data_IF_206877630848
#
_entry.id   IF_206877630848
#
_cell.length_a   1.000
_cell.length_b   1.000
_cell.length_c   1.000
_cell.angle_alpha   90.00
_cell.angle_beta   90.00
_cell.angle_gamma   90.00
#
_symmetry.space_group_name_H-M   'P 1'
#
loop_
_entity.id
_entity.type
_entity.pdbx_description
1 polymer ?
#
# COMPACT_ATOMS: atom_id res chain seq x y z
N UNK A 1 -6.56 1.53 15.10
CA UNK A 1 -7.48 1.37 14.00
C UNK A 1 -8.43 2.60 14.26
N UNK A 2 -8.61 3.10 12.85
CA UNK A 2 -10.16 3.61 12.82
C UNK A 2 -11.29 3.72 12.44
N UNK A 3 -11.96 3.35 13.39
CA UNK A 3 -13.32 3.41 13.13
C UNK A 3 -14.03 4.87 12.50
N UNK A 4 -15.25 3.91 12.32
CA UNK A 4 -15.99 4.71 10.84
C UNK A 4 -16.99 5.84 11.64
N UNK A 5 -17.20 5.56 12.88
CA UNK A 5 -17.79 6.71 13.61
C UNK A 5 -17.36 7.50 14.91
N UNK A 6 -16.04 7.42 14.49
CA UNK A 6 -14.69 7.75 15.45
C UNK A 6 -13.59 8.63 15.33
N UNK A 7 -13.73 9.88 15.19
CA UNK A 7 -12.34 10.69 14.42
C UNK A 7 -11.26 10.22 15.04
N UNK A 8 -10.37 9.05 14.52
CA UNK A 8 -8.89 8.63 14.97
C UNK A 8 -8.26 8.30 16.21
N UNK A 9 -9.70 8.26 17.31
CA UNK A 9 -9.56 7.78 18.48
C UNK A 9 -8.80 6.22 18.80
N UNK A 10 -7.73 5.65 19.23
CA UNK A 10 -7.58 4.63 20.06
C UNK A 10 -8.59 3.65 20.36
N UNK A 11 -8.68 2.60 19.63
CA UNK A 11 -9.98 1.69 20.05
C UNK A 11 -9.79 0.91 21.60
N UNK A 12 -11.08 1.15 21.70
CA UNK A 12 -11.03 0.84 23.48
C UNK A 12 -10.39 -0.84 23.60
N UNK A 13 -9.78 -1.15 24.88
CA UNK A 13 -9.04 -2.78 24.89
C UNK A 13 -9.96 -3.53 24.27
N UNK A 14 -11.59 -3.47 24.49
CA UNK A 14 -12.76 -4.37 24.01
C UNK A 14 -12.42 -4.66 22.66
N UNK A 15 -12.63 -3.13 22.14
CA UNK A 15 -13.03 -3.31 20.38
C UNK A 15 -11.36 -3.54 20.22
N UNK A 16 -10.56 -3.90 20.36
CA UNK A 16 -8.98 -4.00 19.80
C UNK A 16 -9.49 -5.78 20.24
N UNK A 17 -9.72 -6.33 21.01
CA UNK A 17 -9.73 -7.88 21.54
C UNK A 17 -10.88 -8.69 20.44
N UNK A 18 -11.62 -8.03 20.29
CA UNK A 18 -13.30 -8.38 19.16
C UNK A 18 -12.25 -8.22 17.90
N UNK A 19 -11.33 -7.11 17.90
CA UNK A 19 -10.87 -7.26 16.27
C UNK A 19 -9.82 -8.41 16.34
N UNK A 20 -8.82 -8.66 17.21
CA UNK A 20 -8.68 -9.77 17.25
C UNK A 20 -8.99 -11.12 16.72
N UNK A 21 -9.82 -10.99 17.71
CA UNK A 21 -10.68 -12.40 17.89
C UNK A 21 -11.69 -12.76 16.15
N UNK A 22 -12.44 -11.78 15.64
CA UNK A 22 -12.41 -11.80 14.11
C UNK A 22 -11.21 -12.03 12.92
N UNK A 23 -10.08 -11.28 13.35
CA UNK A 23 -9.10 -11.65 12.80
C UNK A 23 -9.19 -12.91 12.94
N UNK A 24 -8.68 -13.36 13.96
CA UNK A 24 -8.09 -15.16 14.56
C UNK A 24 -8.88 -16.01 13.05
N UNK A 25 -10.33 -15.77 13.74
CA UNK A 25 -11.50 -16.89 13.30
C UNK A 25 -11.63 -16.78 11.74
N UNK A 26 -11.28 -15.33 11.14
CA UNK A 26 -11.64 -15.79 9.71
C UNK A 26 -9.76 -15.98 8.69
N UNK A 27 -9.07 -16.06 9.36
CA UNK A 27 -7.70 -16.70 9.34
C UNK A 27 -7.78 -18.29 9.35
N UNK A 28 -8.74 -18.83 10.54
CA UNK A 28 -9.40 -20.72 10.81
C UNK A 28 -9.95 -20.80 9.60
N UNK A 29 -10.62 -20.00 9.18
CA UNK A 29 -11.76 -19.99 7.84
C UNK A 29 -10.74 -20.15 6.47
N UNK A 30 -9.74 -19.31 6.21
CA UNK A 30 -9.28 -19.15 4.75
C UNK A 30 -8.25 -19.93 4.65
N UNK A 31 -6.94 -20.49 6.07
CA UNK A 31 -5.61 -20.87 5.87
C UNK A 31 -5.91 -21.72 7.05
N UNK A 32 -6.01 -23.37 6.99
CA UNK A 32 -6.32 -24.09 7.48
C UNK A 32 -4.67 -24.21 8.55
N UNK A 33 -4.90 -24.84 9.53
CA UNK A 33 -4.16 -24.95 10.38
C UNK A 33 -2.75 -25.53 9.89
N UNK A 34 -2.66 -26.76 9.59
CA UNK A 34 -1.74 -27.48 8.70
C UNK A 34 -0.83 -26.60 7.60
N UNK A 35 -1.35 -26.10 6.92
CA UNK A 35 -1.20 -24.92 5.91
C UNK A 35 -0.22 -23.75 6.70
N UNK A 36 -0.65 -23.28 7.72
CA UNK A 36 -0.05 -22.19 8.98
C UNK A 36 1.51 -22.86 9.31
N UNK A 37 1.27 -24.18 10.06
CA UNK A 37 2.22 -25.06 10.37
C UNK A 37 3.46 -25.43 9.45
N UNK A 38 4.23 -25.03 8.95
CA UNK A 38 5.31 -25.53 8.19
C UNK A 38 5.50 -24.78 6.45
N UNK A 39 5.00 -23.69 5.88
CA UNK A 39 4.14 -22.99 4.76
C UNK A 39 4.29 -21.92 4.71
N UNK A 40 5.30 -20.94 4.17
CA UNK A 40 5.35 -19.64 4.14
C UNK A 40 4.04 -19.32 3.16
N UNK A 41 3.01 -18.31 3.89
CA UNK A 41 1.56 -17.67 3.33
C UNK A 41 1.23 -16.37 3.42
N UNK A 42 0.75 -16.04 2.26
CA UNK A 42 0.50 -14.64 2.10
C UNK A 42 -0.70 -14.46 1.71
N UNK A 43 -1.16 -12.90 1.44
CA UNK A 43 -2.36 -12.51 0.76
C UNK A 43 -1.82 -11.11 -0.01
N UNK A 44 -2.56 -10.90 -1.04
CA UNK A 44 -2.65 -9.37 -1.55
C UNK A 44 -3.74 -8.92 -0.88
N UNK A 45 -3.92 -7.86 -0.66
CA UNK A 45 -5.07 -6.94 -0.12
C UNK A 45 -4.57 -4.91 0.02
N UNK A 46 -4.93 -4.48 -0.85
CA UNK A 46 -4.20 -3.06 -1.05
C UNK A 46 -4.76 -2.35 0.75
N UNK A 47 -6.04 -2.63 0.84
CA UNK A 47 -6.26 -2.30 2.36
C UNK A 47 -5.72 -2.77 3.30
N UNK A 48 -5.00 -4.03 3.47
CA UNK A 48 -3.89 -3.82 4.35
C UNK A 48 -2.69 -3.07 4.63
N UNK A 49 -2.31 -2.25 4.12
CA UNK A 49 -1.56 -1.33 4.35
C UNK A 49 -2.60 -0.33 5.83
N UNK A 50 -3.67 0.23 5.77
CA UNK A 50 -4.48 0.84 6.88
C UNK A 50 -4.13 -0.14 8.17
N UNK A 51 -3.94 -1.32 7.93
CA UNK A 51 -3.96 -2.38 9.06
C UNK A 51 -2.17 -3.16 9.58
N UNK A 52 -1.39 -2.39 8.65
CA UNK A 52 -0.15 -3.15 8.78
C UNK A 52 0.45 -2.95 10.11
N UNK A 53 0.30 -1.90 11.64
CA UNK A 53 0.29 -1.94 12.84
C UNK A 53 0.10 -3.12 13.60
N UNK A 54 -1.38 -3.23 12.95
CA UNK A 54 -1.90 -4.53 13.65
C UNK A 54 -1.73 -6.09 13.15
N UNK A 55 -1.54 -6.25 12.06
CA UNK A 55 -1.09 -7.35 11.40
C UNK A 55 0.76 -8.03 11.61
N UNK A 56 1.64 -6.68 12.00
CA UNK A 56 2.38 -6.72 12.17
C UNK A 56 2.84 -7.62 14.02
N UNK A 57 1.95 -6.94 14.53
CA UNK A 57 1.48 -7.33 16.17
C UNK A 57 0.88 -8.48 16.04
N UNK A 58 0.72 -9.14 14.99
CA UNK A 58 -0.38 -10.84 15.04
C UNK A 58 0.73 -11.97 14.55
N UNK A 59 1.72 -10.82 13.80
CA UNK A 59 2.82 -11.85 13.26
C UNK A 59 3.83 -11.39 13.39
N UNK A 60 4.54 -11.66 14.10
CA UNK A 60 5.58 -10.94 14.23
C UNK A 60 7.20 -11.44 13.37
N UNK A 61 6.84 -12.17 12.41
CA UNK A 61 7.45 -12.53 11.34
C UNK A 61 6.84 -12.04 10.29
N UNK A 62 5.86 -11.35 10.26
CA UNK A 62 5.37 -10.32 9.07
C UNK A 62 6.23 -9.83 7.80
N UNK A 63 6.74 -10.50 6.67
CA UNK A 63 6.97 -9.36 5.65
C UNK A 63 6.36 -8.59 4.71
N UNK A 64 6.50 -7.07 4.49
CA UNK A 64 5.36 -6.08 3.95
C UNK A 64 6.12 -6.00 2.91
N UNK A 65 5.72 -6.17 1.25
CA UNK A 65 5.80 -5.55 0.41
C UNK A 65 5.06 -4.66 -0.26
N UNK A 66 5.47 -3.18 -0.03
CA UNK A 66 4.87 -2.00 -0.17
C UNK A 66 4.85 -1.92 -1.72
N UNK A 67 4.27 -2.26 -2.67
CA UNK A 67 3.97 -1.62 -4.04
C UNK A 67 3.69 -0.27 -3.90
N UNK A 68 4.47 0.94 -4.72
CA UNK A 68 4.20 1.79 -4.95
C UNK A 68 4.04 2.06 -6.58
N UNK A 69 2.75 3.23 -6.41
CA UNK A 69 3.21 3.65 -7.96
C UNK A 69 2.65 4.76 -7.82
N UNK A 70 3.60 5.86 -8.82
CA UNK A 70 3.70 7.45 -9.41
C UNK A 70 2.30 7.83 -8.38
N UNK A 71 2.35 8.72 -7.29
CA UNK A 71 1.24 9.87 -6.49
C UNK A 71 0.47 10.19 -7.54
N UNK A 72 1.08 11.07 -8.89
CA UNK A 72 0.28 11.28 -9.75
C UNK A 72 -0.41 10.41 -10.62
N UNK A 73 0.32 9.51 -11.16
CA UNK A 73 -0.30 8.50 -11.89
C UNK A 73 -2.01 7.71 -11.21
N UNK A 74 -1.66 7.54 -9.86
CA UNK A 74 -2.65 7.08 -9.33
C UNK A 74 -4.02 8.07 -8.78
N UNK A 75 -3.44 9.54 -8.54
CA UNK A 75 -4.72 10.07 -8.33
C UNK A 75 -5.33 10.68 -9.60
N UNK A 76 -4.75 10.34 -11.10
CA UNK A 76 -5.19 10.61 -12.15
C UNK A 76 -6.28 9.27 -12.75
N UNK A 77 -5.63 7.90 -11.92
CA UNK A 77 -6.90 7.00 -12.57
C UNK A 77 -8.29 7.08 -12.30
N UNK A 78 -9.00 6.17 -13.37
CA UNK A 78 -10.45 5.94 -13.06
C UNK A 78 -10.55 5.49 -11.76
N UNK A 79 -10.13 4.77 -11.80
CA UNK A 79 -10.23 3.77 -9.93
C UNK A 79 -10.18 4.20 -9.30
N UNK A 80 -10.89 4.92 -8.02
CA UNK A 80 -11.40 5.37 -6.90
C UNK A 80 -11.48 5.15 -6.07
N UNK A 81 -11.84 3.89 -5.56
CA UNK A 81 -11.95 2.92 -4.83
C UNK A 81 -11.21 3.00 -3.54
N UNK A 82 -10.19 3.42 -3.71
CA UNK A 82 -9.39 3.62 -1.86
C UNK A 82 -9.90 4.98 -1.71
N UNK A 83 -10.09 6.19 -2.45
CA UNK A 83 -10.94 7.10 -2.25
C UNK A 83 -11.95 6.95 -1.49
N UNK A 84 -12.78 6.53 -2.43
CA UNK A 84 -14.31 6.10 -2.32
C UNK A 84 -14.22 5.45 -0.75
N UNK A 85 -13.51 4.14 -0.59
CA UNK A 85 -13.56 3.13 0.79
C UNK A 85 -12.67 4.09 2.22
N UNK A 86 -11.76 4.73 1.93
CA UNK A 86 -11.25 5.13 3.27
C UNK A 86 -10.92 6.50 3.23
N UNK A 87 -11.39 7.69 1.89
CA UNK A 87 -11.11 8.95 2.30
C UNK A 87 -12.04 9.48 3.47
N UNK A 88 -12.69 9.01 3.65
CA UNK A 88 -13.71 9.60 5.27
C UNK A 88 -12.87 9.21 6.07
N UNK A 89 -12.08 8.18 6.38
CA UNK A 89 -11.01 7.98 7.26
C UNK A 89 -9.88 8.59 7.78
N UNK A 90 -9.32 8.92 6.50
CA UNK A 90 -7.95 9.09 6.07
C UNK A 90 -7.65 10.97 5.79
N UNK A 91 -8.64 11.61 5.22
CA UNK A 91 -8.68 12.92 5.19
C UNK A 91 -9.89 13.76 5.80
N UNK A 92 -9.29 14.99 6.41
CA UNK A 92 -9.96 16.29 7.26
C UNK A 92 -10.89 16.41 6.23
N UNK A 93 -11.78 16.66 7.45
CA UNK A 93 -13.56 17.45 6.47
C UNK A 93 -12.88 18.34 5.08
N UNK A 94 -12.04 19.47 5.87
CA UNK A 94 -11.82 20.38 4.59
C UNK A 94 -10.90 19.96 3.50
N UNK A 95 -10.22 19.17 3.71
CA UNK A 95 -9.49 18.49 2.27
C UNK A 95 -10.61 17.45 1.33
N UNK A 96 -11.45 17.56 2.12
CA UNK A 96 -12.83 16.31 1.95
C UNK A 96 -13.90 17.12 0.80
N UNK A 97 -13.95 18.49 1.48
CA UNK A 97 -14.97 19.20 0.99
C UNK A 97 -14.64 20.46 -0.49
N UNK A 98 -13.37 20.97 -0.41
CA UNK A 98 -12.63 21.61 -1.23
C UNK A 98 -11.72 21.59 -2.36
N UNK A 99 -11.69 20.45 -2.30
CA UNK A 99 -10.61 19.42 -3.32
C UNK A 99 -11.85 18.70 -4.17
N UNK A 100 -11.02 19.00 -5.28
CA UNK A 100 -11.31 17.36 -6.89
C UNK A 100 -10.86 16.56 -6.31
N UNK A 101 -11.51 15.70 -6.98
CA UNK A 101 -11.17 13.70 -6.76
C UNK A 101 -9.43 13.40 -6.71
N UNK A 102 -9.13 13.95 -7.91
CA UNK A 102 -7.35 13.37 -8.05
C UNK A 102 -7.04 14.65 -6.71
N UNK A 103 -7.13 15.49 -6.22
CA UNK A 103 -6.47 16.46 -5.12
C UNK A 103 -6.59 15.50 -4.03
N UNK A 104 -7.67 14.82 -3.79
CA UNK A 104 -8.01 13.85 -2.69
C UNK A 104 -7.23 12.90 -2.69
N UNK A 105 -7.43 12.40 -3.94
CA UNK A 105 -6.48 10.78 -4.07
C UNK A 105 -5.13 11.15 -3.76
N UNK A 106 -4.43 12.30 -4.07
CA UNK A 106 -3.18 12.35 -4.27
C UNK A 106 -2.68 12.66 -2.84
N UNK A 107 -3.44 13.46 -1.94
CA UNK A 107 -3.71 13.26 -0.29
C UNK A 107 -3.64 12.12 0.36
N UNK A 108 -4.41 11.44 -0.17
CA UNK A 108 -4.52 10.09 1.03
C UNK A 108 -3.92 9.27 0.49
N UNK A 109 -3.12 9.25 -0.86
CA UNK A 109 -1.98 8.25 -1.18
C UNK A 109 -1.08 8.85 -0.73
N UNK A 110 -0.42 10.42 -0.57
CA UNK A 110 0.72 10.42 0.61
C UNK A 110 0.31 10.10 1.90
N UNK A 111 -0.47 10.67 2.18
CA UNK A 111 -0.89 10.13 3.58
C UNK A 111 -0.83 8.76 4.13
N UNK A 112 -1.15 7.42 3.21
CA UNK A 112 -0.94 6.55 3.24
C UNK A 112 0.34 5.77 3.20
N UNK A 113 1.10 6.04 2.26
CA UNK A 113 2.04 5.96 1.71
C UNK A 113 3.27 6.33 2.57
N UNK A 114 3.43 7.68 3.30
CA UNK A 114 4.34 7.96 4.53
C UNK A 114 4.08 7.24 5.51
N UNK A 115 3.07 6.91 5.98
CA UNK A 115 2.29 6.23 7.34
C UNK A 115 2.79 4.87 7.45
N UNK A 116 2.81 3.95 6.27
CA UNK A 116 3.03 2.79 6.11
C UNK A 116 4.61 2.53 6.01
N UNK A 117 5.87 3.76 4.96
CA UNK A 117 6.51 3.54 5.28
C UNK A 117 7.20 3.60 6.46
N UNK A 118 6.97 4.65 7.08
CA UNK A 118 7.35 5.07 8.43
C UNK A 118 7.43 4.00 9.22
N UNK A 119 6.62 3.09 9.68
CA UNK A 119 6.40 2.64 10.37
C UNK A 119 6.43 1.16 10.23
N UNK A 120 6.51 0.78 8.96
CA UNK A 120 7.65 -0.32 8.36
C UNK A 120 9.11 -0.50 8.50
N UNK A 121 9.59 1.22 8.37
CA UNK A 121 10.81 1.10 8.75
C UNK A 121 11.05 0.89 10.20
N UNK A 122 10.57 1.91 10.81
CA UNK A 122 10.96 1.64 12.42
C UNK A 122 10.48 0.47 12.59
N UNK A 123 9.85 -0.37 12.83
CA UNK A 123 9.36 -1.32 12.90
C UNK A 123 9.39 -3.22 12.85
N UNK A 124 9.61 -2.83 11.10
CA UNK A 124 9.72 -4.51 10.02
C UNK A 124 10.91 -4.23 9.53
N UNK A 125 11.68 -3.26 9.56
CA UNK A 125 13.59 -3.30 9.17
C UNK A 125 13.48 -4.27 8.16
N UNK A 126 14.40 -4.98 8.36
CA UNK A 126 14.84 -6.41 6.63
C UNK A 126 13.54 -6.88 7.11
N UNK A 127 12.17 -7.02 6.93
CA UNK A 127 10.88 -7.23 7.00
C UNK A 127 9.85 -6.03 5.94
N UNK A 128 10.49 -5.37 5.44
CA UNK A 128 10.17 -4.48 4.65
C UNK A 128 10.55 -4.29 3.23
N UNK A 129 9.88 -4.62 1.95
CA UNK A 129 9.99 -4.61 0.91
C UNK A 129 9.81 -3.17 -0.07
N UNK A 130 10.20 -2.25 -0.01
CA UNK A 130 9.63 -0.84 -0.79
C UNK A 130 9.88 -1.75 -2.78
N UNK A 131 8.64 -1.80 -3.36
CA UNK A 131 8.75 -1.85 -4.79
C UNK A 131 8.14 -0.84 -5.58
N UNK A 132 8.71 -0.26 -6.47
CA UNK A 132 8.25 1.04 -6.67
C UNK A 132 7.64 -0.19 -8.42
N UNK A 133 5.96 0.55 -8.89
CA UNK A 133 5.35 -0.71 -9.89
C UNK A 133 6.43 -0.08 -11.27
N UNK A 134 6.97 1.23 -11.63
CA UNK A 134 7.48 1.27 -12.81
C UNK A 134 8.66 0.87 -12.94
N UNK A 135 9.37 0.83 -11.70
CA UNK A 135 10.95 -0.31 -11.51
C UNK A 135 10.69 -1.69 -11.99
N UNK A 136 9.09 -2.19 -11.49
CA UNK A 136 8.75 -3.49 -12.23
C UNK A 136 8.82 -3.99 -13.39
N UNK A 137 7.82 -2.82 -13.79
CA UNK A 137 7.87 -2.57 -15.08
C UNK A 137 8.55 -2.57 -16.31
N UNK A 138 9.90 -1.49 -15.50
CA UNK A 138 10.84 -1.44 -16.32
C UNK A 138 12.22 -2.27 -16.43
N UNK A 139 12.41 -2.90 -15.22
CA UNK A 139 13.07 -3.82 -14.99
C UNK A 139 12.77 -5.27 -14.08
N UNK A 140 11.79 -6.12 -15.24
CA UNK A 140 10.81 -7.00 -14.28
C UNK A 140 11.37 -7.92 -13.79
N UNK A 141 12.90 -8.58 -14.16
CA UNK A 141 13.88 -9.04 -13.77
C UNK A 141 14.31 -8.71 -12.51
N UNK A 142 15.00 -8.00 -12.78
CA UNK A 142 15.59 -7.75 -11.78
C UNK A 142 14.50 -7.05 -10.23
N UNK A 143 13.72 -6.68 -10.38
CA UNK A 143 12.58 -6.44 -9.67
C UNK A 143 11.88 -7.39 -8.63
N UNK A 144 11.89 -8.19 -9.66
CA UNK A 144 10.79 -10.16 -9.01
C UNK A 144 12.26 -10.55 -8.82
N UNK A 145 13.91 -10.28 -8.86
CA UNK A 145 14.80 -11.39 -8.43
C UNK A 145 14.63 -10.72 -6.68
N UNK A 146 14.50 -9.41 -6.63
CA UNK A 146 14.37 -8.83 -5.29
C UNK A 146 13.45 -9.29 -4.56
N UNK A 147 11.95 -9.39 -5.57
CA UNK A 147 11.02 -9.82 -4.52
C UNK A 147 10.93 -11.51 -3.92
N UNK A 148 11.36 -11.88 -5.03
CA UNK A 148 12.04 -13.55 -4.56
C UNK A 148 12.70 -13.98 -3.46
N UNK A 149 14.20 -12.96 -3.37
CA UNK A 149 14.92 -12.89 -2.78
C UNK A 149 14.37 -12.62 -1.21
N UNK A 150 14.04 -11.55 -1.34
CA UNK A 150 13.26 -10.79 0.27
C UNK A 150 12.43 -12.07 0.73
N UNK A 151 11.29 -13.04 -0.45
CA UNK A 151 10.28 -13.63 0.29
C UNK A 151 11.34 -14.90 0.77
N UNK A 152 12.27 -15.11 0.84
CA UNK A 152 13.37 -16.64 0.77
C UNK A 152 13.04 -17.52 -0.32
N UNK A 153 11.94 -17.21 -1.23
CA UNK A 153 11.29 -18.14 -2.08
C UNK A 153 12.48 -18.79 -2.89
N UNK A 154 12.50 -20.41 -2.46
CA UNK A 154 13.35 -21.37 -3.75
C UNK A 154 12.15 -21.47 -4.85
N UNK A 155 12.44 -20.41 -6.04
CA UNK A 155 11.38 -20.20 -7.26
C UNK A 155 12.23 -19.33 -7.86
N UNK A 156 12.82 -19.69 -9.32
CA UNK A 156 13.09 -18.71 -10.08
C UNK A 156 12.55 -17.73 -10.68
N UNK A 157 13.07 -16.13 -10.51
CA UNK A 157 11.97 -15.49 -10.81
C UNK A 157 11.92 -14.88 -12.71
N UNK A 158 13.10 -15.65 -13.19
CA UNK A 158 12.89 -15.25 -14.75
C UNK A 158 11.81 -15.30 -15.42
N UNK A 159 10.94 -16.75 -15.19
CA UNK A 159 9.60 -17.43 -15.46
C UNK A 159 8.60 -15.76 -15.39
N UNK A 160 8.48 -15.78 -13.85
CA UNK A 160 7.26 -15.00 -13.43
C UNK A 160 7.62 -13.35 -13.94
N UNK A 161 9.18 -12.90 -14.26
CA UNK A 161 8.78 -11.73 -15.03
C UNK A 161 8.68 -11.70 -16.55
N UNK A 162 8.87 -12.82 -17.19
CA UNK A 162 8.47 -12.88 -18.76
C UNK A 162 7.00 -13.12 -18.78
N UNK A 163 6.61 -13.38 -18.01
CA UNK A 163 4.97 -14.25 -17.94
C UNK A 163 3.94 -12.79 -17.32
N UNK A 164 3.96 -12.79 -16.19
CA UNK A 164 3.41 -12.07 -15.29
C UNK A 164 3.37 -10.81 -15.15
N UNK A 165 4.47 -10.25 -15.84
CA UNK A 165 4.58 -8.60 -15.58
C UNK A 165 4.77 -8.02 -17.00
N UNK A 166 3.38 -6.76 -17.23
CA UNK A 166 3.40 -6.39 -18.49
C UNK A 166 2.81 -5.04 -17.91
N UNK A 167 3.93 -4.00 -18.69
CA UNK A 167 3.37 -2.76 -18.27
C UNK A 167 1.89 -2.16 -19.10
N UNK A 168 1.06 -1.91 -17.86
CA UNK A 168 -0.31 -1.54 -18.76
C UNK A 168 0.16 0.20 -19.46
N UNK A 169 -0.25 0.14 -20.79
CA UNK A 169 -0.49 1.48 -21.44
C UNK A 169 -1.04 2.75 -20.36
N UNK A 170 -1.73 2.15 -19.40
CA UNK A 170 -1.73 3.73 -18.83
C UNK A 170 -0.78 4.10 -17.54
N UNK A 171 0.63 3.46 -18.09
CA UNK A 171 1.67 4.07 -17.17
C UNK A 171 2.00 5.35 -17.17
N UNK A 172 2.19 6.61 -16.20
CA UNK A 172 2.48 7.68 -17.16
C UNK A 172 1.31 8.51 -17.41
N UNK A 173 0.08 8.05 -16.86
CA UNK A 173 -0.91 9.14 -18.05
C UNK A 173 -1.00 10.41 -17.26
N UNK A 174 -0.01 10.46 -16.26
CA UNK A 174 -0.08 11.99 -15.35
C UNK A 174 0.58 12.97 -16.17
N UNK A 175 1.49 12.56 -17.35
CA UNK A 175 2.44 13.30 -18.26
C UNK A 175 1.76 13.80 -19.22
N UNK A 176 0.46 12.80 -19.89
CA UNK A 176 -0.83 13.60 -20.97
C UNK A 176 -2.11 14.90 -19.88
N UNK A 177 -1.84 15.31 -18.51
CA UNK A 177 -2.60 16.05 -17.89
C UNK A 177 -1.89 16.85 -18.20
N UNK A 178 -2.71 18.15 -18.29
CA UNK A 178 -2.59 19.69 -18.01
C UNK A 178 -1.33 20.15 -16.96
N UNK A 179 -0.43 20.84 -17.38
CA UNK A 179 0.55 20.85 -16.38
C UNK A 179 0.18 21.79 -14.91
N UNK A 180 -0.65 22.39 -15.01
CA UNK A 180 -1.49 23.15 -14.00
C UNK A 180 -2.19 22.30 -13.51
N UNK A 181 -2.91 21.24 -13.44
CA UNK A 181 -3.18 20.05 -12.52
C UNK A 181 -1.90 19.30 -12.22
N UNK A 182 -0.77 19.17 -13.06
CA UNK A 182 0.10 17.70 -12.53
C UNK A 182 0.83 18.81 -11.40
N UNK A 183 1.54 20.17 -11.54
CA UNK A 183 1.92 20.98 -10.44
C UNK A 183 0.81 21.09 -9.03
N UNK A 184 -0.40 21.13 -9.33
CA UNK A 184 -0.94 20.85 -7.71
C UNK A 184 -1.11 19.67 -7.50
N UNK A 185 -0.94 18.64 -8.26
CA UNK A 185 -0.71 17.23 -7.75
C UNK A 185 0.77 17.11 -6.58
N UNK A 186 1.52 17.61 -7.59
CA UNK A 186 3.00 17.23 -7.17
C UNK A 186 2.89 18.09 -6.07
N UNK A 187 2.33 19.67 -5.72
CA UNK A 187 2.39 20.47 -4.41
C UNK A 187 1.47 19.70 -2.99
N UNK A 188 0.52 18.86 -3.60
CA UNK A 188 -0.66 18.34 -2.61
C UNK A 188 0.57 16.74 -1.63
N UNK A 189 1.61 16.07 -2.55
CA UNK A 189 1.96 14.94 -2.74
C UNK A 189 3.50 15.37 -2.45
N UNK A 190 3.80 16.29 -2.26
CA UNK A 190 5.31 16.37 -2.59
C UNK A 190 6.44 15.82 -1.61
N UNK A 191 6.12 15.39 -0.23
CA UNK A 191 6.84 14.90 0.58
C UNK A 191 6.51 13.48 0.23
N UNK A 192 5.85 12.64 -0.27
CA UNK A 192 5.93 11.71 -0.69
C UNK A 192 6.76 11.65 -2.05
N UNK A 193 6.28 12.18 -3.11
CA UNK A 193 6.91 12.05 -4.24
C UNK A 193 8.36 12.37 -4.27
N UNK A 194 8.95 12.82 -3.21
CA UNK A 194 10.76 13.40 -3.08
C UNK A 194 11.48 12.21 -2.86
N UNK A 195 10.89 11.55 -1.15
CA UNK A 195 10.82 10.44 -0.37
C UNK A 195 11.04 9.29 -1.00
N UNK A 196 10.02 9.57 -2.06
CA UNK A 196 9.74 7.73 -3.17
C UNK A 196 10.56 7.73 -4.57
N UNK A 197 11.28 9.13 -4.66
CA UNK A 197 11.98 9.20 -5.59
C UNK A 197 11.18 9.55 -7.38
N UNK A 198 10.40 10.10 -7.24
CA UNK A 198 9.65 10.47 -8.60
C UNK A 198 9.61 11.90 -8.63
N UNK A 199 10.00 12.81 -7.29
CA UNK A 199 10.62 14.59 -8.11
C UNK A 199 11.60 14.34 -7.43
N UNK A 200 12.89 15.42 -8.53
CA UNK A 200 13.86 15.31 -7.65
C UNK A 200 13.80 16.51 -6.98
#
# INVERSE_FOLDING_TARGET
FVSAQGRGEAMTPWQSARMKEGFHAALARHIPEAERRGTRWGWKAPRSIYLLSFLSAQFPQLKFIHVLRDGRDMALSPNQNQLRKHGRAALRWRERLFRSIPERSALLWEKINLRAADYAKARLRENYLLVRFEDLCAEPLETTARIVNFLEAPIDPAPIAQTEITAPKTLGRWRDCSPRIVSRLETLAAASLRRFGYLN
#
